data_IF_536364549245
#
_entry.id   IF_536364549245
#
_cell.length_a   1.000
_cell.length_b   1.000
_cell.length_c   1.000
_cell.angle_alpha   90.00
_cell.angle_beta   90.00
_cell.angle_gamma   90.00
#
_symmetry.space_group_name_H-M   'P 1'
#
loop_
_entity.id
_entity.type
_entity.pdbx_description
1 polymer ?
#
# COMPACT_ATOMS: atom_id res chain seq x y z
N UNK A 1 -24.80 -20.70 -7.76
CA UNK A 1 -23.71 -22.23 -7.53
C UNK A 1 -22.60 -21.95 -8.94
N UNK A 2 -21.22 -21.19 -8.75
CA UNK A 2 -20.21 -20.91 -9.07
C UNK A 2 -20.36 -22.12 -9.85
N UNK A 3 -20.02 -22.27 -11.34
CA UNK A 3 -19.81 -23.65 -12.52
C UNK A 3 -18.10 -23.55 -11.77
N UNK A 4 -18.13 -24.95 -12.21
CA UNK A 4 -16.73 -25.48 -12.07
C UNK A 4 -15.78 -24.32 -13.18
N UNK A 5 -15.79 -23.84 -14.22
CA UNK A 5 -15.31 -23.28 -14.83
C UNK A 5 -15.15 -22.08 -14.42
N UNK A 6 -15.56 -21.54 -13.66
CA UNK A 6 -15.64 -20.07 -13.01
C UNK A 6 -14.71 -20.06 -12.00
N UNK A 7 -14.61 -20.96 -11.42
CA UNK A 7 -13.62 -21.56 -10.35
C UNK A 7 -12.38 -21.70 -10.75
N UNK A 8 -11.88 -22.48 -12.07
CA UNK A 8 -10.48 -22.96 -12.42
C UNK A 8 -9.69 -21.76 -13.46
N UNK A 9 -11.34 -20.68 -13.85
CA UNK A 9 -10.60 -19.71 -14.81
C UNK A 9 -9.72 -18.29 -13.57
N UNK A 10 -10.73 -18.33 -12.50
CA UNK A 10 -10.45 -17.51 -11.39
C UNK A 10 -9.20 -17.80 -10.43
N UNK A 11 -9.11 -19.22 -10.64
CA UNK A 11 -7.54 -19.32 -9.99
C UNK A 11 -6.28 -19.30 -10.96
N UNK A 12 -6.78 -19.38 -11.91
CA UNK A 12 -5.70 -19.34 -13.10
C UNK A 12 -5.12 -17.61 -12.69
N UNK A 13 -6.23 -16.91 -12.86
CA UNK A 13 -6.06 -14.91 -13.27
C UNK A 13 -5.55 -14.57 -11.65
N UNK A 14 -5.65 -15.38 -10.49
CA UNK A 14 -4.77 -15.06 -9.43
C UNK A 14 -3.26 -15.30 -9.56
N UNK A 15 -3.20 -15.98 -10.24
CA UNK A 15 -1.82 -16.24 -10.07
C UNK A 15 -1.15 -15.53 -11.76
N UNK A 16 -1.66 -15.38 -13.16
CA UNK A 16 -1.32 -14.46 -13.98
C UNK A 16 -1.48 -13.16 -13.75
N UNK A 17 -2.47 -12.79 -13.14
CA UNK A 17 -2.65 -11.32 -12.99
C UNK A 17 -1.56 -10.42 -12.57
N UNK A 18 -0.80 -10.97 -11.45
CA UNK A 18 0.00 -10.23 -10.67
C UNK A 18 1.27 -9.98 -11.52
N UNK A 19 1.47 -11.42 -12.62
CA UNK A 19 2.89 -10.96 -13.15
C UNK A 19 2.58 -10.36 -14.69
N UNK A 20 1.60 -9.86 -15.05
CA UNK A 20 1.35 -8.99 -15.85
C UNK A 20 1.17 -7.56 -15.40
N UNK A 21 0.68 -7.31 -14.51
CA UNK A 21 0.21 -5.92 -13.89
C UNK A 21 2.03 -5.53 -13.83
N UNK A 22 2.87 -6.22 -12.88
CA UNK A 22 4.11 -6.01 -12.55
C UNK A 22 4.82 -6.08 -14.03
N UNK A 23 4.67 -6.38 -15.02
CA UNK A 23 5.57 -6.52 -16.20
C UNK A 23 5.16 -5.47 -16.93
N UNK A 24 3.56 -4.73 -16.70
CA UNK A 24 2.89 -3.34 -16.91
C UNK A 24 3.82 -2.37 -16.33
N UNK A 25 3.68 -1.80 -15.00
CA UNK A 25 4.58 -0.99 -14.43
C UNK A 25 5.70 -1.23 -14.47
N UNK A 26 6.89 -1.97 -14.44
CA UNK A 26 7.96 -2.25 -14.84
C UNK A 26 8.28 -1.52 -16.41
N UNK A 27 7.65 -2.06 -17.72
CA UNK A 27 7.82 -1.77 -18.82
C UNK A 27 7.36 -0.16 -18.84
N UNK A 28 6.37 0.46 -18.11
CA UNK A 28 5.62 1.69 -18.14
C UNK A 28 6.49 2.82 -17.39
N UNK A 29 7.55 1.98 -16.31
CA UNK A 29 8.68 3.35 -15.72
C UNK A 29 9.97 3.15 -16.59
N UNK A 30 9.84 1.90 -17.44
CA UNK A 30 11.14 1.92 -18.27
C UNK A 30 11.22 2.47 -19.41
N UNK A 31 10.08 2.80 -20.39
CA UNK A 31 9.48 3.58 -21.11
C UNK A 31 9.34 5.29 -20.42
N UNK A 32 9.22 5.45 -19.40
CA UNK A 32 9.15 7.25 -18.96
C UNK A 32 10.34 7.67 -18.53
N UNK A 33 11.20 6.41 -18.01
CA UNK A 33 13.00 6.93 -17.58
C UNK A 33 14.04 6.71 -19.09
N UNK A 34 13.16 6.18 -19.73
CA UNK A 34 14.60 6.01 -20.93
C UNK A 34 16.10 5.59 -20.23
N UNK A 35 15.53 4.68 -19.23
CA UNK A 35 16.98 4.61 -18.61
C UNK A 35 18.21 3.35 -19.60
N UNK A 36 17.58 2.63 -20.37
CA UNK A 36 18.04 1.97 -21.37
C UNK A 36 18.66 2.30 -22.89
N UNK A 37 18.01 3.85 -23.03
CA UNK A 37 17.81 4.29 -24.07
C UNK A 37 16.58 4.39 -24.91
N UNK A 38 16.39 4.14 -26.28
CA UNK A 38 14.81 4.29 -27.02
C UNK A 38 14.77 2.97 -27.46
N UNK A 39 15.29 2.07 -26.84
CA UNK A 39 15.14 0.57 -27.49
C UNK A 39 14.10 -0.17 -26.82
N UNK A 40 13.12 -0.01 -27.14
CA UNK A 40 11.51 -1.03 -27.19
C UNK A 40 11.92 -2.41 -26.63
N UNK A 41 12.80 -3.02 -27.14
CA UNK A 41 13.26 -4.79 -27.18
C UNK A 41 13.85 -4.80 -25.69
N UNK A 42 14.59 -3.97 -25.52
CA UNK A 42 15.34 -3.97 -24.41
C UNK A 42 14.38 -3.28 -23.35
N UNK A 43 13.27 -2.75 -23.35
CA UNK A 43 12.81 -2.11 -22.32
C UNK A 43 11.54 -3.45 -22.09
N UNK A 44 11.39 -4.10 -22.61
CA UNK A 44 10.43 -5.48 -22.79
C UNK A 44 11.20 -6.71 -22.11
N UNK A 45 12.19 -6.98 -22.64
CA UNK A 45 13.19 -7.81 -22.03
C UNK A 45 13.38 -8.06 -20.28
N UNK A 46 14.06 -6.35 -20.07
CA UNK A 46 14.37 -6.28 -18.84
C UNK A 46 12.82 -6.18 -17.75
N UNK A 47 11.55 -5.68 -18.25
CA UNK A 47 10.12 -6.16 -17.94
C UNK A 47 10.01 -7.14 -17.48
N UNK A 48 10.39 -8.17 -18.62
CA UNK A 48 9.52 -9.93 -18.40
C UNK A 48 10.72 -10.38 -17.41
N UNK A 49 11.84 -10.06 -17.38
CA UNK A 49 12.74 -10.46 -16.16
C UNK A 49 12.14 -9.76 -14.66
N UNK A 50 12.00 -8.90 -14.57
CA UNK A 50 11.47 -8.44 -13.63
C UNK A 50 10.35 -9.20 -13.18
N UNK A 51 8.99 -9.28 -13.87
CA UNK A 51 7.92 -9.73 -13.93
C UNK A 51 8.11 -11.29 -13.24
N UNK A 52 8.87 -12.01 -13.85
CA UNK A 52 9.58 -13.01 -13.68
C UNK A 52 9.96 -13.66 -12.45
N UNK A 53 10.89 -12.07 -11.80
CA UNK A 53 11.47 -12.37 -10.38
C UNK A 53 10.23 -12.21 -9.61
N UNK A 54 9.25 -11.74 -9.55
CA UNK A 54 8.31 -11.32 -8.59
C UNK A 54 7.39 -12.73 -8.43
N UNK A 55 7.45 -13.35 -9.43
CA UNK A 55 6.85 -15.03 -9.49
C UNK A 55 7.42 -15.57 -8.52
N UNK A 56 8.45 -15.76 -8.15
CA UNK A 56 9.41 -16.12 -7.25
C UNK A 56 9.27 -15.97 -5.92
N UNK A 57 8.42 -14.84 -5.61
CA UNK A 57 8.21 -13.78 -4.23
C UNK A 57 6.72 -13.88 -4.26
N UNK A 58 6.47 -15.25 -3.19
CA UNK A 58 4.79 -15.40 -2.97
C UNK A 58 4.06 -14.25 -1.91
N UNK A 59 5.28 -13.70 -1.26
CA UNK A 59 5.29 -12.49 -0.36
C UNK A 59 4.32 -11.33 -1.48
N UNK A 60 4.85 -11.30 -2.40
CA UNK A 60 5.03 -10.19 -3.65
C UNK A 60 3.28 -10.15 -4.27
N UNK A 61 3.34 -11.59 -4.55
CA UNK A 61 1.99 -12.09 -4.63
C UNK A 61 1.06 -11.80 -4.04
N UNK A 62 1.24 -12.10 -2.94
CA UNK A 62 -0.04 -11.85 -1.69
C UNK A 62 0.01 -10.41 -1.92
N UNK A 63 0.91 -9.91 -1.75
CA UNK A 63 0.59 -7.96 -1.83
C UNK A 63 -0.15 -7.46 -2.70
N UNK A 64 0.50 -8.32 -4.04
CA UNK A 64 -0.29 -7.57 -5.70
C UNK A 64 -1.99 -8.19 -5.03
N UNK A 65 -2.04 -9.19 -5.11
CA UNK A 65 -3.62 -10.09 -4.99
C UNK A 65 -4.50 -9.00 -3.97
N UNK A 66 -3.95 -8.78 -2.53
CA UNK A 66 -4.32 -7.40 -1.84
C UNK A 66 -4.87 -6.45 -2.54
N UNK A 67 -3.86 -5.66 -3.36
CA UNK A 67 -3.84 -4.38 -3.81
C UNK A 67 -4.99 -4.23 -4.45
N UNK A 68 -5.33 -5.25 -6.12
CA UNK A 68 -6.19 -5.33 -6.80
C UNK A 68 -7.38 -4.92 -6.64
N UNK A 69 -8.36 -5.60 -5.39
CA UNK A 69 -9.47 -5.30 -5.15
C UNK A 69 -9.97 -3.47 -4.70
N UNK A 70 -8.84 -3.46 -4.30
CA UNK A 70 -8.71 -1.80 -3.86
C UNK A 70 -8.60 -0.77 -5.27
N UNK A 71 -7.43 -1.33 -6.17
CA UNK A 71 -7.07 -0.76 -7.30
C UNK A 71 -8.52 -0.48 -8.33
N UNK A 72 -9.32 -1.39 -8.53
CA UNK A 72 -10.69 -1.63 -8.85
C UNK A 72 -11.52 -0.96 -8.80
N UNK A 73 -12.00 -0.80 -7.07
CA UNK A 73 -12.65 0.13 -6.91
C UNK A 73 -12.15 1.66 -6.73
N UNK A 74 -10.71 1.84 -6.46
CA UNK A 74 -10.54 3.15 -7.00
C UNK A 74 -10.74 3.74 -8.39
N UNK A 75 -10.28 3.12 -9.13
CA UNK A 75 -10.18 2.92 -10.67
C UNK A 75 -12.08 3.46 -10.97
N UNK A 76 -13.11 2.71 -10.59
CA UNK A 76 -14.48 2.73 -11.18
C UNK A 76 -14.85 4.18 -10.21
N UNK A 77 -14.33 4.64 -9.20
CA UNK A 77 -14.26 5.76 -8.17
C UNK A 77 -14.14 6.81 -9.37
N UNK A 78 -12.86 6.87 -9.91
CA UNK A 78 -12.05 7.53 -10.81
C UNK A 78 -12.75 7.43 -12.06
N UNK A 79 -13.77 6.40 -12.57
CA UNK A 79 -14.32 6.58 -13.81
C UNK A 79 -15.45 7.23 -13.41
N UNK A 80 -16.20 6.74 -12.46
CA UNK A 80 -17.39 7.82 -11.33
C UNK A 80 -17.43 9.04 -11.63
N UNK A 81 -16.27 9.46 -11.11
CA UNK A 81 -15.93 10.82 -10.66
C UNK A 81 -15.81 11.32 -12.54
N UNK A 82 -15.49 11.01 -13.46
CA UNK A 82 -14.93 11.69 -14.70
C UNK A 82 -16.51 11.69 -15.10
N UNK A 83 -17.29 10.82 -15.50
CA UNK A 83 -18.32 10.97 -16.14
C UNK A 83 -19.70 12.13 -15.18
N UNK A 84 -18.95 12.01 -14.08
CA UNK A 84 -19.99 13.40 -13.22
C UNK A 84 -19.68 14.50 -13.52
N UNK A 85 -18.39 14.98 -13.92
CA UNK A 85 -17.46 15.90 -14.57
C UNK A 85 -18.40 16.15 -15.89
N UNK A 86 -18.27 14.95 -16.96
CA UNK A 86 -18.86 15.28 -18.29
C UNK A 86 -20.45 15.64 -18.28
N UNK A 87 -21.16 15.03 -17.12
CA UNK A 87 -21.86 14.90 -17.19
C UNK A 87 -22.87 16.63 -17.02
N UNK A 88 -21.71 17.44 -16.02
CA UNK A 88 -21.73 18.91 -15.78
C UNK A 88 -21.40 19.68 -16.87
N UNK A 89 -21.01 19.16 -17.99
CA UNK A 89 -21.07 20.05 -19.36
C UNK A 89 -19.37 19.85 -19.47
N UNK A 90 -18.56 19.60 -18.45
CA UNK A 90 -16.83 19.30 -19.14
C UNK A 90 -16.65 18.60 -20.22
N UNK A 91 -17.12 19.17 -21.44
CA UNK A 91 -16.26 18.82 -22.71
C UNK A 91 -14.56 18.70 -22.82
N UNK A 92 -13.74 19.87 -22.08
CA UNK A 92 -12.30 19.59 -22.13
C UNK A 92 -11.85 18.47 -21.64
N UNK A 93 -12.06 16.86 -21.37
CA UNK A 93 -11.70 15.92 -20.80
C UNK A 93 -10.08 15.76 -20.61
N UNK A 94 -9.36 16.93 -21.60
CA UNK A 94 -7.90 16.83 -21.59
C UNK A 94 -6.97 17.41 -20.60
N UNK A 95 -7.87 18.47 -19.84
CA UNK A 95 -7.62 19.18 -19.14
C UNK A 95 -7.42 18.82 -17.32
N UNK A 96 -8.39 17.30 -17.48
CA UNK A 96 -8.66 16.72 -16.07
C UNK A 96 -7.58 16.19 -15.69
N UNK A 97 -6.77 15.21 -16.86
CA UNK A 97 -5.51 14.90 -16.16
C UNK A 97 -4.38 15.11 -16.04
N UNK A 98 -4.55 16.39 -16.41
CA UNK A 98 -3.02 17.37 -16.41
C UNK A 98 -2.98 18.14 -15.02
N UNK A 99 -4.72 18.29 -14.37
CA UNK A 99 -4.64 18.70 -13.19
C UNK A 99 -3.70 18.27 -11.78
N UNK A 100 -2.52 18.89 -11.53
CA UNK A 100 -1.47 18.88 -10.40
C UNK A 100 -2.41 18.44 -9.15
N UNK A 101 -3.32 18.87 -8.73
CA UNK A 101 -4.52 18.05 -7.75
C UNK A 101 -5.11 16.69 -7.64
N UNK A 102 -5.44 16.43 -9.13
CA UNK A 102 -6.25 14.84 -9.26
C UNK A 102 -4.86 14.34 -9.32
N UNK A 103 -3.26 14.34 -9.76
CA UNK A 103 -2.51 13.58 -9.79
C UNK A 103 -1.98 13.53 -8.34
N UNK A 104 -2.31 14.34 -7.74
CA UNK A 104 -1.37 13.85 -6.05
C UNK A 104 -2.46 13.56 -5.70
N UNK A 105 -3.59 13.44 -5.86
CA UNK A 105 -4.89 12.47 -5.10
C UNK A 105 -4.48 10.93 -5.60
N UNK A 106 -4.76 10.98 -6.49
CA UNK A 106 -3.97 9.65 -7.37
C UNK A 106 -2.54 9.04 -6.89
N UNK A 107 -1.71 9.81 -6.68
CA UNK A 107 -0.67 9.46 -6.20
C UNK A 107 -0.91 9.14 -4.86
N UNK A 108 -1.38 10.06 -3.52
CA UNK A 108 -1.62 9.91 -2.06
C UNK A 108 -2.23 8.57 -1.99
N UNK A 109 -3.70 8.14 -2.67
CA UNK A 109 -4.51 7.02 -2.51
C UNK A 109 -3.87 5.53 -3.33
N UNK A 110 -2.76 5.30 -4.08
CA UNK A 110 -1.87 4.68 -4.73
C UNK A 110 -0.94 4.47 -3.57
N UNK A 111 0.12 5.41 -2.71
CA UNK A 111 0.44 4.95 -1.55
C UNK A 111 0.06 4.58 -0.91
N UNK A 112 -0.77 5.19 -0.36
CA UNK A 112 -1.91 4.41 1.02
C UNK A 112 -2.48 2.84 0.70
N UNK A 113 -2.61 2.64 -0.52
CA UNK A 113 -3.12 0.66 -1.06
C UNK A 113 -1.28 0.38 -0.93
N UNK A 114 -0.67 0.81 -1.42
CA UNK A 114 0.57 0.04 -0.97
C UNK A 114 1.00 0.01 0.30
N UNK A 115 0.78 1.01 1.12
CA UNK A 115 1.27 1.11 2.44
C UNK A 115 0.43 -0.07 3.26
N UNK A 116 -1.03 -0.18 2.87
CA UNK A 116 -1.81 -0.56 3.74
C UNK A 116 -1.82 -2.46 3.39
N UNK A 117 -0.67 -2.73 2.21
CA UNK A 117 -0.91 -3.72 1.34
C UNK A 117 0.36 -4.33 2.41
N UNK A 118 1.35 -3.53 2.48
CA UNK A 118 3.11 -4.33 2.81
C UNK A 118 2.74 -4.28 4.26
N UNK A 119 1.81 -2.96 5.20
CA UNK A 119 1.60 -3.56 6.73
C UNK A 119 0.41 -4.88 7.05
N UNK A 120 -0.10 -5.33 5.86
CA UNK A 120 -1.36 -6.08 5.97
C UNK A 120 -0.12 -7.79 5.65
N UNK A 121 0.61 -7.37 4.68
CA UNK A 121 1.62 -9.11 4.13
C UNK A 121 2.37 -9.01 5.42
N UNK A 122 3.12 -7.73 5.52
CA UNK A 122 4.92 -8.43 5.89
C UNK A 122 4.37 -7.96 7.49
N UNK A 123 3.42 -7.53 8.02
CA UNK A 123 2.71 -7.55 9.50
C UNK A 123 2.61 -8.67 9.77
N UNK A 124 1.72 -9.41 8.91
CA UNK A 124 1.20 -10.39 9.70
C UNK A 124 2.39 -11.77 9.83
N UNK A 125 3.41 -11.83 8.57
CA UNK A 125 4.40 -12.11 8.56
C UNK A 125 5.60 -12.23 10.00
N UNK A 126 5.59 -10.98 10.41
CA UNK A 126 6.88 -10.79 10.92
C UNK A 126 5.90 -11.00 12.84
N UNK A 127 4.66 -10.94 12.64
CA UNK A 127 4.15 -11.44 13.80
C UNK A 127 4.10 -12.91 14.08
N UNK A 128 3.55 -13.82 13.11
CA UNK A 128 3.90 -15.33 12.89
C UNK A 128 5.33 -15.67 13.45
N UNK A 129 5.85 -14.63 12.76
CA UNK A 129 7.64 -14.77 13.34
C UNK A 129 7.70 -14.77 14.58
N UNK A 130 7.41 -13.68 15.38
CA UNK A 130 7.82 -13.43 16.47
C UNK A 130 6.78 -14.11 17.45
N UNK A 131 5.40 -14.86 17.39
CA UNK A 131 5.02 -15.64 17.94
C UNK A 131 5.61 -17.05 18.03
N UNK A 132 6.39 -17.44 17.00
CA UNK A 132 7.20 -18.81 16.75
C UNK A 132 8.48 -18.70 17.43
N UNK A 133 8.96 -17.25 17.30
CA UNK A 133 10.19 -17.02 18.34
C UNK A 133 10.05 -17.51 19.91
N UNK A 134 8.82 -17.71 20.27
CA UNK A 134 8.33 -17.96 21.74
C UNK A 134 9.17 -16.29 22.72
N UNK A 135 9.18 -15.29 22.20
CA UNK A 135 9.19 -13.78 23.16
C UNK A 135 7.54 -13.05 23.31
N UNK A 136 7.03 -14.64 23.67
CA UNK A 136 5.25 -13.89 24.30
C UNK A 136 6.04 -12.35 25.70
N UNK A 137 5.77 -11.36 24.81
CA UNK A 137 5.57 -10.59 26.06
C UNK A 137 5.30 -10.54 26.98
N UNK A 138 5.35 -11.69 28.16
CA UNK A 138 4.61 -11.47 29.48
C UNK A 138 3.75 -10.14 30.04
N UNK A 139 3.04 -9.25 29.75
CA UNK A 139 2.01 -8.83 29.92
C UNK A 139 1.81 -9.45 31.15
N UNK A 140 1.93 -9.02 32.68
CA UNK A 140 1.87 -10.08 33.83
C UNK A 140 0.35 -10.01 34.48
N UNK A 141 -0.82 -10.04 33.34
CA UNK A 141 -1.46 -10.69 33.84
C UNK A 141 -2.93 -11.37 33.08
N UNK A 142 -2.75 -11.54 31.82
CA UNK A 142 -3.01 -12.15 30.63
C UNK A 142 -2.36 -12.79 29.74
N UNK A 143 -2.16 -14.26 29.15
CA UNK A 143 -1.95 -14.23 28.18
C UNK A 143 -2.86 -14.11 27.10
N UNK A 144 -2.15 -13.14 26.42
CA UNK A 144 -2.78 -12.26 25.10
C UNK A 144 -2.53 -13.20 24.17
N UNK A 145 -2.63 -14.35 23.89
CA UNK A 145 -2.71 -15.52 22.86
C UNK A 145 -3.51 -14.93 21.59
N UNK A 146 -4.46 -13.76 21.20
CA UNK A 146 -4.82 -13.41 19.87
C UNK A 146 -3.56 -12.64 18.93
N UNK A 147 -3.80 -13.46 17.91
CA UNK A 147 -2.67 -13.86 16.28
C UNK A 147 -3.59 -12.10 15.68
N UNK A 148 -3.86 -10.79 16.41
CA UNK A 148 -4.19 -10.23 15.96
C UNK A 148 -3.69 -8.90 16.28
N UNK A 149 -3.21 -8.48 14.76
CA UNK A 149 -2.04 -7.25 14.68
C UNK A 149 -2.68 -6.44 15.06
N UNK A 150 -3.90 -5.62 14.90
CA UNK A 150 -4.74 -4.62 15.02
C UNK A 150 -4.79 -4.75 16.63
N UNK A 151 -4.90 -5.72 17.82
CA UNK A 151 -5.37 -5.56 19.01
C UNK A 151 -3.75 -5.90 19.47
N UNK A 152 -3.05 -6.22 19.43
CA UNK A 152 -1.40 -5.83 19.63
C UNK A 152 -1.23 -4.53 19.20
N UNK A 153 -1.57 -3.45 18.29
CA UNK A 153 -1.17 -2.32 18.08
C UNK A 153 -1.90 -1.33 18.92
N UNK A 154 -3.10 -2.10 19.56
CA UNK A 154 -4.22 -0.81 20.10
C UNK A 154 -3.82 -1.21 21.68
N UNK A 155 -3.05 -2.91 22.02
CA UNK A 155 -2.61 -2.65 23.17
C UNK A 155 -0.92 -2.55 24.11
N UNK A 156 -0.60 -1.81 22.27
CA UNK A 156 0.99 -1.22 22.46
C UNK A 156 0.63 0.35 22.63
N UNK A 157 0.13 0.92 21.66
CA UNK A 157 -0.53 2.22 22.00
C UNK A 157 -1.36 2.44 23.24
N UNK A 158 -2.46 1.54 23.77
CA UNK A 158 -3.06 1.95 25.20
C UNK A 158 -2.24 1.74 26.20
N UNK A 159 -0.61 1.08 26.01
CA UNK A 159 -0.09 0.83 27.29
C UNK A 159 -0.13 2.07 27.90
N UNK A 160 -0.13 1.37 29.40
CA UNK A 160 0.38 2.83 30.43
C UNK A 160 1.29 3.23 30.23
N UNK A 161 2.76 2.91 29.64
CA UNK A 161 4.19 3.16 29.41
C UNK A 161 3.90 3.77 28.34
N UNK A 162 3.77 3.02 27.72
CA UNK A 162 3.82 3.87 26.21
C UNK A 162 3.01 5.42 25.77
N UNK A 163 1.72 5.14 26.83
CA UNK A 163 1.20 6.73 26.91
C UNK A 163 1.44 7.59 28.13
N UNK A 164 2.44 7.22 28.96
CA UNK A 164 3.11 8.25 29.83
C UNK A 164 4.41 8.60 29.19
N UNK A 165 4.82 7.71 27.96
CA UNK A 165 5.91 8.53 27.25
C UNK A 165 5.12 9.32 26.60
N UNK A 166 4.20 9.22 25.61
CA UNK A 166 3.69 10.31 24.32
C UNK A 166 3.38 11.59 25.41
N UNK A 167 2.92 11.28 26.60
CA UNK A 167 2.64 12.32 27.64
C UNK A 167 3.97 13.06 27.44
N UNK A 168 5.24 12.49 28.05
CA UNK A 168 6.39 13.35 28.67
C UNK A 168 6.80 14.09 27.02
N UNK A 169 6.91 13.23 25.94
CA UNK A 169 7.12 13.58 24.71
C UNK A 169 6.04 14.72 24.57
N UNK A 170 5.54 14.94 24.31
CA UNK A 170 4.51 15.89 23.91
C UNK A 170 4.53 17.32 24.90
N UNK A 171 4.88 16.95 26.24
CA UNK A 171 5.00 18.05 26.99
C UNK A 171 6.84 18.93 26.91
N UNK A 172 7.40 17.89 26.52
CA UNK A 172 8.71 18.61 26.00
C UNK A 172 9.00 19.21 24.75
N UNK A 173 8.09 18.55 23.65
CA UNK A 173 7.56 19.00 22.07
C UNK A 173 6.84 20.68 22.74
N UNK A 174 6.17 20.90 23.54
CA UNK A 174 5.15 22.05 23.78
C UNK A 174 6.80 23.06 24.78
N UNK A 175 7.22 22.43 25.31
CA UNK A 175 7.96 23.52 26.52
C UNK A 175 9.41 23.80 25.66
N UNK A 176 10.01 22.57 24.80
CA UNK A 176 10.74 23.29 23.18
C UNK A 176 10.23 24.50 22.34
N UNK A 177 9.20 24.62 22.00
CA UNK A 177 8.36 25.42 21.41
C UNK A 177 8.02 26.87 21.81
N UNK A 178 7.59 26.61 23.33
CA UNK A 178 7.32 27.69 23.62
C UNK A 178 8.77 28.74 24.15
N UNK A 179 9.91 28.01 24.28
CA UNK A 179 11.21 28.41 24.87
C UNK A 179 12.09 29.17 23.65
N UNK A 180 11.90 28.60 22.36
CA UNK A 180 12.30 28.71 21.00
C UNK A 180 11.60 29.92 20.40
N UNK A 181 10.39 30.58 20.54
CA UNK A 181 9.02 31.36 20.30
C UNK A 181 9.31 32.50 21.13
N UNK A 182 10.51 32.69 22.48
CA UNK A 182 10.53 34.24 23.03
C UNK A 182 11.20 35.15 22.19
N UNK A 183 10.33 35.89 22.07
CA UNK A 183 11.14 37.23 21.08
C UNK A 183 11.77 37.73 21.60
N UNK A 184 13.03 38.14 21.07
CA UNK A 184 14.32 38.67 21.28
C UNK A 184 14.16 40.37 20.96
N UNK A 185 13.78 40.99 22.78
CA UNK A 185 14.02 42.12 23.08
C UNK A 185 14.62 42.57 24.15
#
# INVERSE_FOLDING_TARGET
MATLIDLGLLQAFDFIFPVILVWAFMFAILRKTKVLGDNLNADVMVASAAALMVLLSRTIIDMINFMIPWFSVAIIFFVLMLLMFMLFGAKDTEKFYTDKGLRWVLIAVGLLIVAAAGGKVMGQTLLEQSATAGTAVDVGNGTSTSSDFEQNIYATLFNPKVLGLLVIFTIVVFAVALLSGAPET
#
